data_IF_777159157918
#
_entry.id   IF_777159157918
#
_cell.length_a   1.000
_cell.length_b   1.000
_cell.length_c   1.000
_cell.angle_alpha   90.00
_cell.angle_beta   90.00
_cell.angle_gamma   90.00
#
_symmetry.space_group_name_H-M   'P 1'
#
loop_
_entity.id
_entity.type
_entity.pdbx_description
1 polymer ?
#
# COMPACT_ATOMS: atom_id res chain seq x y z
N UNK A 1 13.68 21.22 -26.51
CA UNK A 1 13.52 20.39 -26.47
C UNK A 1 12.21 20.19 -25.44
N UNK A 2 10.88 19.46 -26.27
CA UNK A 2 10.08 19.16 -24.84
C UNK A 2 10.33 18.10 -23.79
N UNK A 3 10.24 18.32 -22.74
CA UNK A 3 10.71 17.75 -21.48
C UNK A 3 8.85 16.62 -21.28
N UNK A 4 9.57 15.43 -20.91
CA UNK A 4 7.92 14.39 -20.93
C UNK A 4 8.40 14.40 -19.35
N UNK A 5 6.43 14.85 -18.77
CA UNK A 5 6.46 14.69 -17.50
C UNK A 5 6.94 13.47 -16.83
N UNK A 6 7.23 13.21 -15.65
CA UNK A 6 7.80 12.28 -14.89
C UNK A 6 6.44 11.12 -14.43
N UNK A 7 6.44 10.05 -14.74
CA UNK A 7 5.75 9.21 -14.44
C UNK A 7 6.27 8.37 -12.83
N UNK A 8 4.94 8.29 -11.92
CA UNK A 8 5.02 7.50 -11.06
C UNK A 8 4.43 6.29 -11.40
N UNK A 9 5.20 5.01 -11.54
CA UNK A 9 4.26 3.67 -11.76
C UNK A 9 3.76 3.11 -10.78
N UNK A 10 2.57 2.51 -10.25
CA UNK A 10 1.43 1.70 -9.96
C UNK A 10 2.14 0.49 -9.46
N UNK A 11 1.79 0.15 -8.26
CA UNK A 11 2.03 -0.96 -7.95
C UNK A 11 1.58 -2.33 -8.96
N UNK A 12 0.32 -1.93 -9.34
CA UNK A 12 0.08 -3.26 -10.71
C UNK A 12 1.05 -2.84 -11.96
N UNK A 13 1.49 -1.76 -12.43
CA UNK A 13 2.25 -1.50 -13.33
C UNK A 13 3.30 -2.23 -13.19
N UNK A 14 4.28 -2.08 -11.94
CA UNK A 14 5.71 -2.83 -11.25
C UNK A 14 5.21 -3.91 -11.46
N UNK A 15 3.98 -4.56 -10.72
CA UNK A 15 3.90 -6.08 -10.95
C UNK A 15 3.54 -6.55 -12.40
N UNK A 16 3.71 -6.00 -13.65
CA UNK A 16 3.26 -6.58 -14.64
C UNK A 16 4.93 -6.31 -15.05
N UNK A 17 5.67 -5.37 -15.01
CA UNK A 17 7.06 -5.45 -15.42
C UNK A 17 7.72 -6.35 -14.59
N UNK A 18 7.61 -7.02 -13.57
CA UNK A 18 8.42 -7.96 -12.58
C UNK A 18 7.66 -9.57 -13.40
N UNK A 19 6.81 -9.32 -13.63
CA UNK A 19 5.74 -10.66 -14.63
C UNK A 19 6.63 -11.08 -15.83
N UNK A 20 6.43 -9.63 -17.17
CA UNK A 20 6.88 -9.66 -17.91
C UNK A 20 9.14 -10.13 -17.72
N UNK A 21 9.47 -9.30 -16.84
CA UNK A 21 11.00 -9.74 -16.74
C UNK A 21 10.98 -11.13 -16.37
N UNK A 22 10.37 -11.69 -15.45
CA UNK A 22 10.59 -12.86 -14.95
C UNK A 22 10.11 -14.32 -15.97
N UNK A 23 9.22 -13.89 -16.93
CA UNK A 23 9.09 -14.47 -18.29
C UNK A 23 10.28 -14.56 -19.67
N UNK A 24 11.38 -13.84 -19.09
CA UNK A 24 12.29 -13.52 -19.68
C UNK A 24 12.45 -12.59 -21.23
N UNK A 25 11.17 -11.59 -20.73
CA UNK A 25 11.04 -10.52 -21.96
C UNK A 25 12.45 -9.91 -21.64
N UNK A 26 12.97 -8.87 -23.02
CA UNK A 26 13.89 -7.79 -22.36
C UNK A 26 13.12 -6.47 -22.37
N UNK A 27 14.47 -5.68 -21.77
CA UNK A 27 13.89 -4.61 -20.68
C UNK A 27 13.24 -3.82 -22.28
N UNK A 28 13.56 -3.96 -23.39
CA UNK A 28 13.11 -3.14 -24.36
C UNK A 28 11.44 -3.49 -24.41
N UNK A 29 11.06 -4.74 -25.02
CA UNK A 29 9.62 -4.71 -25.09
C UNK A 29 8.65 -4.76 -23.87
N UNK A 30 9.65 -4.70 -22.24
CA UNK A 30 8.80 -4.65 -21.42
C UNK A 30 8.54 -2.82 -21.66
N UNK A 31 9.41 -2.15 -21.94
CA UNK A 31 9.20 -0.46 -22.14
C UNK A 31 8.58 -0.30 -23.40
N UNK A 32 8.71 -0.90 -24.19
CA UNK A 32 7.40 -0.38 -25.52
C UNK A 32 5.79 -0.92 -24.75
N UNK A 33 5.76 -1.54 -23.78
CA UNK A 33 4.09 -1.97 -23.19
C UNK A 33 3.81 -0.64 -22.72
N UNK A 34 4.65 0.33 -22.17
CA UNK A 34 4.75 1.49 -21.48
C UNK A 34 4.91 2.70 -22.48
N UNK A 35 4.89 2.85 -23.57
CA UNK A 35 5.41 3.69 -24.75
C UNK A 35 6.87 4.58 -24.29
N UNK A 36 7.88 3.59 -23.45
CA UNK A 36 9.05 4.58 -22.66
C UNK A 36 10.07 4.07 -23.44
N UNK A 37 11.02 5.02 -22.57
CA UNK A 37 12.58 4.32 -23.33
C UNK A 37 12.90 3.18 -21.89
N UNK A 38 13.95 2.35 -22.62
CA UNK A 38 14.11 0.96 -21.35
C UNK A 38 14.67 1.41 -20.24
N UNK A 39 15.42 2.69 -19.94
CA UNK A 39 16.81 3.36 -19.04
C UNK A 39 15.66 3.88 -17.61
N UNK A 40 14.22 3.47 -17.71
CA UNK A 40 13.63 4.09 -16.47
C UNK A 40 13.30 2.75 -15.41
N UNK A 41 13.47 1.70 -16.76
CA UNK A 41 12.77 0.48 -16.00
C UNK A 41 13.70 -0.64 -15.82
N UNK A 42 14.75 -0.15 -16.51
CA UNK A 42 16.26 -1.11 -15.47
C UNK A 42 16.55 -0.36 -14.58
N UNK A 43 16.70 0.43 -14.24
CA UNK A 43 16.59 1.70 -12.84
C UNK A 43 15.70 0.95 -11.93
N UNK A 44 14.53 0.59 -12.04
CA UNK A 44 13.44 -0.41 -11.05
C UNK A 44 13.82 -1.36 -11.07
N UNK A 45 14.36 -2.05 -12.11
CA UNK A 45 15.03 -3.80 -11.95
C UNK A 45 16.50 -3.70 -11.01
N UNK A 46 17.29 -2.71 -11.60
CA UNK A 46 18.48 -3.00 -10.99
C UNK A 46 18.66 -2.46 -9.59
N UNK A 47 17.15 -1.79 -8.90
CA UNK A 47 17.41 -1.45 -7.59
C UNK A 47 16.75 -2.61 -6.47
N UNK A 48 16.10 -3.42 -7.51
CA UNK A 48 16.08 -5.04 -6.27
C UNK A 48 17.22 -6.13 -6.61
N UNK A 49 18.42 -5.38 -7.88
CA UNK A 49 19.27 -6.75 -8.03
C UNK A 49 18.36 -7.64 -8.98
N UNK A 50 17.39 -7.21 -9.89
CA UNK A 50 17.21 -7.76 -11.00
C UNK A 50 16.22 -9.33 -9.80
N UNK A 51 15.58 -9.26 -8.86
CA UNK A 51 15.19 -10.14 -8.36
C UNK A 51 13.68 -9.22 -7.39
N UNK A 52 12.99 -9.75 -7.77
CA UNK A 52 11.04 -9.21 -7.70
C UNK A 52 11.14 -9.18 -6.06
N UNK A 53 11.24 -7.65 -5.48
CA UNK A 53 10.88 -7.75 -4.45
C UNK A 53 9.66 -8.18 -3.67
N UNK A 54 10.02 -8.80 -2.66
CA UNK A 54 8.73 -9.55 -1.74
C UNK A 54 7.38 -8.16 -1.64
N UNK A 55 6.36 -8.54 -2.27
CA UNK A 55 5.45 -7.85 -1.35
C UNK A 55 5.10 -7.31 -0.05
N UNK A 56 4.72 -6.30 0.22
CA UNK A 56 4.96 -5.57 1.39
C UNK A 56 3.61 -5.86 1.70
N UNK A 57 3.75 -7.18 2.95
CA UNK A 57 2.03 -7.30 3.34
C UNK A 57 2.51 -6.58 4.83
N UNK A 58 1.22 -6.41 5.39
CA UNK A 58 0.66 -6.03 6.52
C UNK A 58 1.56 -7.31 7.72
N UNK A 59 2.01 -6.68 8.98
CA UNK A 59 2.23 -7.18 9.93
C UNK A 59 0.73 -8.43 10.65
N UNK A 60 1.36 -9.37 10.88
CA UNK A 60 -0.39 -10.05 11.50
C UNK A 60 -0.35 -9.16 12.93
N UNK A 61 0.25 -8.61 13.34
CA UNK A 61 0.00 -7.69 14.25
C UNK A 61 -0.24 -6.86 14.19
N UNK A 62 -0.43 -5.86 12.83
CA UNK A 62 -1.50 -4.73 12.41
C UNK A 62 -2.81 -4.85 12.97
N UNK A 63 -3.54 -4.02 13.45
CA UNK A 63 -4.94 -3.91 13.75
C UNK A 63 -5.44 -4.05 12.16
N UNK A 64 -6.92 -4.84 11.83
CA UNK A 64 -7.21 -5.02 10.82
C UNK A 64 -8.14 -3.67 10.51
N UNK A 65 -8.89 -3.64 9.30
CA UNK A 65 -10.19 -2.22 9.29
C UNK A 65 -11.38 -2.55 10.28
N UNK A 66 -11.84 -3.91 10.13
CA UNK A 66 -12.95 -4.50 11.54
C UNK A 66 -12.45 -3.80 13.01
N UNK A 67 -10.98 -4.15 13.31
CA UNK A 67 -10.75 -3.29 14.71
C UNK A 67 -10.56 -2.23 14.64
N UNK A 68 -10.55 -1.69 13.48
CA UNK A 68 -10.19 -0.19 13.83
C UNK A 68 -11.62 0.64 13.97
N UNK A 69 -12.81 0.15 13.33
CA UNK A 69 -13.89 0.53 13.25
C UNK A 69 -14.42 0.33 15.08
N UNK A 70 -13.94 -0.96 15.11
CA UNK A 70 -14.44 -1.44 16.44
C UNK A 70 -13.91 -0.48 17.77
N UNK A 71 -12.59 -0.01 17.02
CA UNK A 71 -12.24 1.11 18.09
C UNK A 71 -12.67 2.09 18.47
N UNK A 72 -13.24 2.87 16.88
CA UNK A 72 -13.57 3.72 16.55
C UNK A 72 -15.08 4.11 17.05
N UNK A 73 -16.18 2.88 17.02
CA UNK A 73 -17.35 3.02 17.63
C UNK A 73 -17.31 2.55 18.93
N UNK A 74 -16.39 2.26 19.39
CA UNK A 74 -16.42 2.01 21.06
C UNK A 74 -15.47 3.40 21.70
N UNK A 75 -14.53 4.15 21.00
CA UNK A 75 -14.28 5.22 21.75
C UNK A 75 -15.55 6.40 21.87
N UNK A 76 -16.78 6.53 20.86
CA UNK A 76 -17.50 7.22 20.79
C UNK A 76 -18.65 6.82 21.74
N UNK A 77 -19.04 5.57 22.30
CA UNK A 77 -19.32 4.80 23.61
C UNK A 77 -19.13 4.90 24.53
N UNK A 78 -17.80 5.50 24.43
CA UNK A 78 -17.15 5.78 25.96
C UNK A 78 -16.54 4.88 26.39
N UNK A 79 -16.55 3.81 26.24
CA UNK A 79 -15.91 2.57 26.42
C UNK A 79 -13.98 3.50 26.85
N UNK A 80 -13.67 2.65 27.79
CA UNK A 80 -12.36 2.44 28.27
C UNK A 80 -10.89 1.43 27.20
N UNK A 81 -10.02 1.96 27.07
CA UNK A 81 -9.01 1.38 26.60
C UNK A 81 -9.40 -0.26 26.88
N UNK A 82 -9.11 0.01 28.38
CA UNK A 82 -9.05 -1.56 28.31
C UNK A 82 -10.37 -2.62 28.28
N UNK A 83 -11.31 -2.05 28.32
CA UNK A 83 -12.39 -2.82 27.75
C UNK A 83 -12.71 -3.11 26.08
N UNK A 84 -11.99 -1.87 25.22
CA UNK A 84 -12.13 -2.24 23.61
C UNK A 84 -10.89 -3.42 23.43
N UNK A 85 -10.16 -3.29 24.31
CA UNK A 85 -8.72 -4.35 24.03
C UNK A 85 -9.39 -5.71 24.55
N UNK A 86 -9.95 -5.79 25.34
CA UNK A 86 -10.65 -7.13 25.82
C UNK A 86 -11.83 -7.54 24.57
N UNK A 87 -12.57 -6.58 24.00
CA UNK A 87 -13.14 -6.86 23.13
C UNK A 87 -12.87 -7.67 22.07
N UNK A 88 -11.61 -6.45 21.61
CA UNK A 88 -10.94 -7.02 20.50
C UNK A 88 -9.77 -8.79 20.21
N UNK A 89 -9.73 -9.21 22.03
CA UNK A 89 -8.98 -9.99 21.83
C UNK A 89 -7.44 -9.39 21.81
N UNK A 90 -6.86 -8.13 21.99
CA UNK A 90 -5.86 -7.57 22.14
C UNK A 90 -5.24 -7.00 23.43
N UNK A 91 -4.17 -6.69 22.97
CA UNK A 91 -3.12 -5.81 24.29
C UNK A 91 -3.88 -4.72 24.21
N UNK A 92 -4.17 -4.11 25.54
CA UNK A 92 -4.58 -2.47 26.02
C UNK A 92 -3.32 -1.73 25.47
N UNK A 93 -2.05 -2.18 25.40
CA UNK A 93 -0.73 -0.81 24.88
C UNK A 93 -0.99 -1.39 23.21
N UNK A 94 -2.01 -2.07 22.50
CA UNK A 94 -1.96 -1.87 20.71
C UNK A 94 -3.17 -1.16 21.28
N UNK A 95 -4.40 -0.90 21.46
CA UNK A 95 -5.34 0.18 21.31
C UNK A 95 -4.33 1.24 22.02
N UNK A 96 -4.09 1.73 22.54
CA UNK A 96 -3.66 2.89 22.97
C UNK A 96 -2.07 3.83 22.25
N UNK A 97 -1.90 2.83 21.39
CA UNK A 97 -0.36 3.03 20.79
C UNK A 97 -1.28 3.41 19.54
N UNK A 98 -2.37 2.88 18.74
CA UNK A 98 -3.04 3.09 17.70
C UNK A 98 -3.67 4.68 17.44
N UNK A 99 -4.33 4.41 19.10
CA UNK A 99 -5.05 6.02 18.89
C UNK A 99 -3.77 6.89 18.81
N UNK A 100 -3.09 6.78 19.82
CA UNK A 100 -1.91 7.85 19.41
C UNK A 100 -1.44 8.40 18.44
N UNK A 101 -0.78 7.45 17.82
CA UNK A 101 -0.57 7.35 15.98
C UNK A 101 -1.44 8.07 15.39
N UNK A 102 -2.84 8.43 15.43
CA UNK A 102 -3.55 8.42 14.75
C UNK A 102 -4.09 10.26 15.73
N UNK A 103 -3.63 10.79 16.04
CA UNK A 103 -3.61 11.95 17.02
C UNK A 103 -3.95 11.61 18.26
N UNK A 104 -5.48 11.48 18.51
CA UNK A 104 -6.14 11.11 19.81
C UNK A 104 -7.67 10.43 19.96
N UNK A 105 -8.00 10.28 21.37
CA UNK A 105 -9.17 9.92 21.60
C UNK A 105 -10.36 10.48 20.67
N UNK A 106 -10.38 11.88 21.17
CA UNK A 106 -11.15 12.98 20.40
C UNK A 106 -10.84 12.86 18.47
N UNK A 107 -9.62 12.84 18.02
CA UNK A 107 -9.67 12.76 16.90
C UNK A 107 -9.62 11.24 16.42
N UNK A 108 -9.75 10.49 16.61
CA UNK A 108 -9.25 8.93 16.06
C UNK A 108 -11.02 8.53 15.12
N UNK A 109 -9.87 8.39 13.61
CA UNK A 109 -11.13 8.02 12.55
C UNK A 109 -10.62 6.68 12.06
N UNK A 110 -11.25 5.72 12.43
CA UNK A 110 -10.80 4.02 11.18
C UNK A 110 -9.74 4.44 9.93
N UNK A 111 -10.52 5.33 8.94
CA UNK A 111 -10.62 5.74 8.04
C UNK A 111 -8.80 6.24 7.55
N UNK A 112 -8.43 7.43 8.21
CA UNK A 112 -7.34 7.86 8.12
C UNK A 112 -6.34 6.96 8.82
N UNK A 113 -6.67 5.57 8.99
CA UNK A 113 -5.56 4.98 9.46
C UNK A 113 -5.14 4.21 8.71
N UNK A 114 -5.95 3.90 7.39
CA UNK A 114 -5.26 3.40 6.06
C UNK A 114 -3.54 4.09 5.56
N UNK A 115 -3.74 5.16 5.37
CA UNK A 115 -3.22 5.85 4.54
C UNK A 115 -1.46 5.48 4.04
N UNK A 116 -1.11 3.77 4.77
CA UNK A 116 0.62 3.52 3.96
C UNK A 116 -0.43 2.61 3.00
N UNK A 117 -0.87 2.26 2.52
CA UNK A 117 -1.08 1.62 1.22
C UNK A 117 -1.91 2.19 -0.26
N UNK A 118 -0.54 2.99 -0.79
CA UNK A 118 -0.42 3.76 -2.30
C UNK A 118 -1.66 2.68 -2.64
N UNK A 119 -2.83 2.56 -3.11
CA UNK A 119 -3.89 1.92 -3.93
C UNK A 119 -4.61 3.35 -4.34
N UNK A 120 -4.11 3.71 -5.33
CA UNK A 120 -4.84 5.04 -6.54
C UNK A 120 -4.62 4.19 -7.84
N UNK A 121 -6.19 3.70 -7.68
CA UNK A 121 -6.57 2.83 -8.77
C UNK A 121 -7.22 3.60 -9.39
N UNK A 122 -6.19 3.73 -10.50
CA UNK A 122 -7.01 4.43 -11.77
C UNK A 122 -7.08 3.13 -12.95
N UNK A 123 -8.35 2.93 -13.11
CA UNK A 123 -8.52 1.74 -13.81
C UNK A 123 -8.54 2.43 -15.67
N UNK A 124 -7.26 1.17 -16.21
CA UNK A 124 -6.89 1.98 -17.61
C UNK A 124 -7.27 0.37 -18.34
N UNK A 125 -8.68 0.62 -18.59
CA UNK A 125 -8.93 -0.65 -19.43
C UNK A 125 -8.02 -0.96 -20.20
N UNK A 126 -7.59 -2.13 -20.73
CA UNK A 126 -6.46 -3.03 -21.88
C UNK A 126 -6.93 -2.02 -23.23
N UNK A 127 -6.43 -1.30 -23.42
CA UNK A 127 -6.50 -0.32 -24.76
C UNK A 127 -5.97 -1.62 -25.72
N UNK A 128 -6.53 -2.71 -26.20
CA UNK A 128 -6.14 -3.37 -27.41
C UNK A 128 -5.99 -2.43 -28.98
N UNK A 129 -4.89 -2.28 -29.35
CA UNK A 129 -4.01 -2.46 -31.07
C UNK A 129 -2.68 -2.21 -30.76
#
# INVERSE_FOLDING_TARGET
>A
MKQRPRIYYTETQKAMMWDRWQKGDSLQQIAQLFDRNYSSIGRILSESGGIRPAQRQRSRLALTMAEREEISRSIVTGHSIRSIAEKLGRAPSTVSREIKRYGDRQNYRANQAVVRHGNVHIDLSPVNW
#
